data_IF_190145338275
#
_entry.id   IF_190145338275
#
_cell.length_a   1.000
_cell.length_b   1.000
_cell.length_c   1.000
_cell.angle_alpha   90.00
_cell.angle_beta   90.00
_cell.angle_gamma   90.00
#
_symmetry.space_group_name_H-M   'P 1'
#
loop_
_entity.id
_entity.type
_entity.pdbx_description
1 polymer ?
#
# COMPACT_ATOMS: atom_id res chain seq x y z
N UNK A 1 -17.15 -7.02 -7.03
CA UNK A 1 -15.32 -6.50 -7.05
C UNK A 1 -15.09 -5.38 -6.80
N UNK A 2 -13.88 -5.42 -5.47
CA UNK A 2 -13.93 -4.27 -4.80
C UNK A 2 -13.16 -3.12 -6.10
N UNK A 3 -13.54 -1.92 -5.62
CA UNK A 3 -13.00 -0.65 -6.55
C UNK A 3 -11.81 -0.30 -6.03
N UNK A 4 -10.32 -0.12 -7.55
CA UNK A 4 -9.29 0.52 -6.96
C UNK A 4 -9.66 1.95 -6.49
N UNK A 5 -8.78 2.56 -5.86
CA UNK A 5 -8.94 3.37 -4.83
C UNK A 5 -8.31 4.37 -6.17
N UNK A 6 -9.03 5.44 -6.38
CA UNK A 6 -9.57 6.86 -7.50
C UNK A 6 -7.98 7.13 -7.37
N UNK A 7 -7.32 7.26 -6.09
CA UNK A 7 -5.68 8.16 -6.62
C UNK A 7 -5.07 7.24 -6.90
N UNK A 8 -5.43 5.96 -7.11
CA UNK A 8 -4.58 4.59 -7.50
C UNK A 8 -4.30 4.66 -8.77
N UNK A 9 -5.38 5.59 -9.91
CA UNK A 9 -5.57 5.01 -11.03
C UNK A 9 -4.46 6.38 -11.55
N UNK A 10 -3.75 7.05 -10.67
CA UNK A 10 -2.65 8.43 -11.20
C UNK A 10 -1.32 7.51 -11.57
N UNK A 11 -1.09 6.02 -10.24
CA UNK A 11 -0.02 5.92 -9.96
C UNK A 11 0.79 5.17 -11.24
N UNK A 12 2.40 5.09 -11.24
CA UNK A 12 2.65 3.80 -12.08
C UNK A 12 1.96 2.89 -12.56
N UNK A 13 2.49 1.61 -13.15
CA UNK A 13 1.52 0.40 -13.18
C UNK A 13 2.72 -0.50 -12.20
N UNK A 14 3.92 0.01 -11.97
CA UNK A 14 4.84 -1.02 -10.74
C UNK A 14 3.95 -0.70 -9.28
N UNK A 15 3.64 0.78 -9.27
CA UNK A 15 2.32 1.26 -8.16
C UNK A 15 1.43 0.18 -7.99
N UNK A 16 0.22 0.47 -8.82
CA UNK A 16 -0.48 -0.15 -8.98
C UNK A 16 -0.29 -2.05 -8.70
N UNK A 17 0.27 -3.14 -9.45
CA UNK A 17 0.97 -3.73 -8.95
C UNK A 17 1.33 -4.55 -7.34
N UNK A 18 2.19 -3.34 -6.83
CA UNK A 18 2.25 -3.83 -5.63
C UNK A 18 1.03 -3.26 -4.61
N UNK A 19 0.64 -2.29 -4.76
CA UNK A 19 -0.93 -2.04 -3.98
C UNK A 19 -2.02 -3.35 -3.97
N UNK A 20 -2.16 -3.78 -5.45
CA UNK A 20 -2.83 -4.94 -5.81
C UNK A 20 -2.44 -6.39 -5.09
N UNK A 21 -0.89 -6.61 -4.71
CA UNK A 21 -0.40 -7.92 -4.42
C UNK A 21 -0.31 -7.56 -2.66
N UNK A 22 -0.41 -6.49 -2.16
CA UNK A 22 -0.48 -6.32 -0.54
C UNK A 22 -1.73 -6.36 -0.51
N UNK A 23 -2.34 -5.84 -0.75
CA UNK A 23 -3.93 -5.61 -0.72
C UNK A 23 -4.42 -7.09 -0.32
N UNK A 24 -3.98 -7.98 -1.39
CA UNK A 24 -4.49 -9.82 -1.66
C UNK A 24 -3.70 -10.28 -0.18
N UNK A 25 -2.54 -10.00 0.04
CA UNK A 25 -1.50 -10.38 1.08
C UNK A 25 -1.16 -9.44 1.93
N UNK A 26 -1.72 -8.39 2.68
CA UNK A 26 -1.46 -7.98 3.87
C UNK A 26 0.03 -8.60 4.97
N UNK A 27 0.64 -7.83 5.28
CA UNK A 27 1.86 -8.18 6.29
C UNK A 27 2.99 -7.85 5.58
N UNK A 28 3.99 -8.79 5.82
CA UNK A 28 5.96 -8.38 5.84
C UNK A 28 6.21 -8.13 4.21
N UNK A 29 6.86 -7.33 3.74
CA UNK A 29 7.32 -7.11 2.33
C UNK A 29 8.36 -6.88 2.21
N UNK A 30 9.53 -7.08 1.35
CA UNK A 30 10.64 -6.49 1.38
C UNK A 30 10.82 -6.41 -0.47
N UNK A 31 11.65 -5.52 -1.04
CA UNK A 31 11.77 -5.43 -2.16
C UNK A 31 12.17 -6.42 -2.89
N UNK A 32 13.17 -7.37 -2.32
CA UNK A 32 13.75 -8.34 -3.00
C UNK A 32 12.13 -9.94 -2.90
N UNK A 33 11.71 -9.73 -1.84
CA UNK A 33 10.35 -10.58 -1.75
C UNK A 33 9.49 -10.10 -2.96
N UNK A 34 8.89 -8.98 -2.84
CA UNK A 34 8.56 -8.10 -4.03
C UNK A 34 8.79 -8.59 -5.42
N UNK A 35 10.15 -8.74 -5.59
CA UNK A 35 10.95 -8.88 -6.93
C UNK A 35 10.66 -10.15 -7.36
N UNK A 36 10.91 -11.47 -6.13
CA UNK A 36 10.51 -12.40 -6.44
C UNK A 36 8.78 -13.12 -6.90
N UNK A 37 7.90 -12.04 -6.13
CA UNK A 37 6.63 -12.65 -6.44
C UNK A 37 6.24 -12.09 -8.04
N UNK A 38 6.69 -10.73 -8.10
CA UNK A 38 6.07 -9.63 -9.29
C UNK A 38 7.04 -10.01 -10.75
N UNK A 39 8.47 -10.54 -10.45
CA UNK A 39 8.98 -10.34 -11.06
C UNK A 39 9.68 -9.25 -11.26
N UNK A 40 10.81 -8.43 -12.06
CA UNK A 40 11.80 -7.43 -12.17
C UNK A 40 12.78 -7.12 -10.82
N UNK A 41 13.18 -5.80 -11.15
CA UNK A 41 14.26 -5.40 -9.85
C UNK A 41 13.83 -5.16 -8.71
N UNK A 42 14.29 -5.41 -7.64
CA UNK A 42 14.31 -4.96 -6.22
C UNK A 42 14.16 -3.77 -6.17
N UNK A 43 14.97 -2.79 -7.10
CA UNK A 43 15.00 -0.76 -6.99
C UNK A 43 13.80 -0.44 -7.48
N UNK A 44 12.70 -0.93 -8.31
CA UNK A 44 11.70 -0.90 -8.83
C UNK A 44 10.62 -0.46 -7.64
N UNK A 45 10.79 -2.10 -7.21
CA UNK A 45 9.96 -2.19 -5.85
C UNK A 45 10.20 -1.47 -4.52
N UNK A 46 10.89 -1.18 -4.66
CA UNK A 46 11.87 -0.33 -3.27
C UNK A 46 10.94 1.33 -3.61
N UNK A 47 10.91 1.51 -4.86
CA UNK A 47 10.54 2.69 -5.24
C UNK A 47 9.02 2.96 -5.24
N UNK A 48 8.65 1.49 -5.74
CA UNK A 48 6.88 1.70 -5.79
C UNK A 48 6.04 1.61 -4.03
N UNK A 49 7.18 0.85 -3.72
CA UNK A 49 6.67 0.52 -2.15
C UNK A 49 6.96 2.15 -1.32
N UNK A 50 7.77 2.89 -1.82
CA UNK A 50 7.82 4.28 -1.07
C UNK A 50 6.89 5.57 -1.64
N UNK A 51 6.37 5.56 -2.54
CA UNK A 51 5.57 6.47 -3.35
C UNK A 51 4.11 6.04 -2.99
N UNK A 52 3.91 4.56 -2.84
CA UNK A 52 2.96 4.63 -2.30
C UNK A 52 2.58 5.09 -0.94
N UNK A 53 3.66 4.78 -0.15
CA UNK A 53 3.36 5.60 1.07
C UNK A 53 3.81 6.68 1.17
N UNK A 54 4.43 7.66 0.46
CA UNK A 54 3.78 8.73 0.35
C UNK A 54 2.94 9.38 0.25
N UNK A 55 2.01 8.79 -0.57
CA UNK A 55 0.97 9.15 -1.06
C UNK A 55 -0.23 8.62 -0.27
N UNK A 56 0.29 7.89 0.69
CA UNK A 56 -0.94 7.57 1.73
C UNK A 56 -1.71 6.51 0.89
N UNK A 57 -1.18 5.58 -0.06
CA UNK A 57 -1.89 4.71 -0.33
C UNK A 57 -1.84 3.24 0.19
N UNK A 58 0.13 3.20 1.07
CA UNK A 58 0.05 2.57 1.80
C UNK A 58 0.41 2.72 3.29
N UNK A 59 -0.44 1.90 4.54
CA UNK A 59 0.43 2.09 5.83
C UNK A 59 1.23 1.29 6.13
N UNK A 60 2.73 1.67 6.78
CA UNK A 60 3.68 1.01 7.47
C UNK A 60 3.35 0.81 9.06
N UNK A 61 2.78 -0.20 9.23
CA UNK A 61 2.82 -0.77 10.36
C UNK A 61 3.89 -0.87 11.26
N UNK A 62 4.92 -1.44 10.70
CA UNK A 62 5.94 -2.08 11.03
C UNK A 62 7.06 -1.02 9.64
N UNK A 63 8.19 -0.50 10.29
CA UNK A 63 9.21 -0.04 9.33
C UNK A 63 10.51 -1.37 8.87
N UNK A 64 10.61 -1.60 7.72
CA UNK A 64 11.98 -2.39 7.04
C UNK A 64 13.14 -1.91 8.59
N UNK A 65 13.75 -3.01 9.12
CA UNK A 65 15.02 -2.78 9.57
C UNK A 65 16.34 -4.21 9.53
N UNK A 66 17.26 -3.02 9.23
CA UNK A 66 18.50 -3.97 8.53
C UNK A 66 17.22 -5.29 7.22
N UNK A 67 18.05 -6.40 7.37
CA UNK A 67 17.49 -7.41 6.63
C UNK A 67 16.00 -7.63 6.86
N UNK A 68 15.06 -6.88 7.68
CA UNK A 68 13.80 -7.61 7.89
C UNK A 68 12.96 -6.33 6.91
N UNK A 69 11.85 -6.67 6.18
CA UNK A 69 10.88 -6.13 5.10
C UNK A 69 10.26 -5.00 6.37
N UNK A 70 9.58 -4.14 5.52
CA UNK A 70 8.59 -3.60 6.55
C UNK A 70 7.18 -4.45 6.31
N UNK A 71 6.69 -4.47 7.45
CA UNK A 71 4.94 -4.66 7.21
C UNK A 71 3.78 -3.64 7.17
N UNK A 72 3.00 -3.86 5.70
CA UNK A 72 2.51 -2.66 5.18
C UNK A 72 0.93 -3.65 5.14
N UNK A 73 0.16 -2.58 5.19
CA UNK A 73 -1.67 -2.68 4.58
C UNK A 73 -2.26 -1.45 3.56
N UNK A 74 -2.84 -1.98 2.93
CA UNK A 74 -3.44 -0.79 1.91
C UNK A 74 -4.06 0.39 2.99
N UNK A 75 -4.33 1.08 2.46
CA UNK A 75 -5.02 2.45 3.46
C UNK A 75 -6.54 2.31 2.40
N UNK A 76 -7.36 1.67 2.68
CA UNK A 76 -8.94 1.55 2.52
C UNK A 76 -9.49 3.37 2.81
N UNK A 77 -9.42 3.86 2.17
CA UNK A 77 -10.24 5.21 2.39
C UNK A 77 -11.56 4.54 2.09
N UNK A 78 -12.12 4.74 3.65
CA UNK A 78 -13.68 4.14 4.40
C UNK A 78 -14.12 5.59 3.10
N UNK A 79 -14.93 5.04 2.41
CA UNK A 79 -16.89 5.56 1.75
C UNK A 79 -17.83 5.82 2.78
N UNK A 80 -17.57 5.77 4.04
CA UNK A 80 -18.51 5.65 5.16
C UNK A 80 -18.55 7.66 5.63
N UNK A 81 -20.00 7.71 6.05
CA UNK A 81 -20.55 8.84 6.14
C UNK A 81 -19.61 9.21 7.50
N UNK A 82 -18.94 10.03 8.03
CA UNK A 82 -18.40 11.25 8.85
C UNK A 82 -19.62 10.75 10.13
N UNK A 83 -19.39 10.25 10.73
CA UNK A 83 -20.14 10.34 11.98
C UNK A 83 -20.43 11.46 12.40
N UNK A 84 -21.55 11.85 11.83
CA UNK A 84 -22.34 13.19 12.60
C UNK A 84 -22.13 13.39 13.92
N UNK A 85 -21.13 14.50 14.14
CA UNK A 85 -21.21 15.15 15.62
C UNK A 85 -22.66 15.46 15.77
N UNK A 86 -23.31 14.47 16.81
CA UNK A 86 -24.13 14.42 17.81
C UNK A 86 -23.97 15.61 18.54
N UNK A 87 -23.79 16.97 18.62
CA UNK A 87 -23.75 17.78 19.29
C UNK A 87 -25.29 17.68 20.03
N UNK A 88 -25.59 16.74 21.28
CA UNK A 88 -27.21 16.75 21.74
C UNK A 88 -26.87 18.17 22.81
N UNK A 89 -27.70 19.07 22.09
CA UNK A 89 -28.35 20.12 23.13
C UNK A 89 -29.27 19.52 24.47
#
# INVERSE_FOLDING_TARGET
MKRLPTRLHSSSASEKLVWLHIHSNPGQHSARSLAADLGGSSRTWANALSGLVKDGLLVVEKAPAGIHGGKYRVQVQAGGPTPETHLSI
#
